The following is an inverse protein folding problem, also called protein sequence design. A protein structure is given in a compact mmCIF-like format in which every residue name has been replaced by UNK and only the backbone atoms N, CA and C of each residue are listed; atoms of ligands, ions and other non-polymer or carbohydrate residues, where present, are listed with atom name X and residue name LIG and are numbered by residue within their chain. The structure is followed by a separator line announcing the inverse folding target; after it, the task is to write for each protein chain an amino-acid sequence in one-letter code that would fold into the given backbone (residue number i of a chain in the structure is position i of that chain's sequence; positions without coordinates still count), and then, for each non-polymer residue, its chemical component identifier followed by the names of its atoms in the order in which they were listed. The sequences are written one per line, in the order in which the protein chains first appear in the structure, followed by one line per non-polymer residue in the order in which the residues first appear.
data_IF_110610398838
#
_entry.id   IF_110610398838
#
_cell.length_a   1.000
_cell.length_b   1.000
_cell.length_c   1.000
_cell.angle_alpha   90.00
_cell.angle_beta   90.00
_cell.angle_gamma   90.00
#
_symmetry.space_group_name_H-M   'P 1'
#
loop_
_entity.id
_entity.type
_entity.pdbx_description
1 polymer ?
#
# COMPACT_ATOMS: atom_id res chain seq x y z
N UNK A 1 8.58 3.30 -1.67
CA UNK A 1 7.86 3.49 -0.59
C UNK A 1 9.16 3.79 0.28
N UNK A 2 9.18 4.81 1.55
CA UNK A 2 9.95 4.94 1.98
C UNK A 2 9.97 4.87 3.99
N UNK A 3 8.64 3.79 3.61
CA UNK A 3 8.60 3.38 5.51
C UNK A 3 9.44 2.45 5.72
N UNK A 4 10.22 2.25 6.69
CA UNK A 4 10.50 0.57 7.51
C UNK A 4 9.64 0.11 8.09
N UNK A 5 9.83 -1.09 8.01
CA UNK A 5 9.33 -1.94 8.71
C UNK A 5 9.41 -3.51 8.15
N UNK A 6 9.16 -4.27 9.20
CA UNK A 6 9.90 -5.59 8.76
C UNK A 6 9.69 -6.28 7.67
N UNK A 7 10.41 -6.86 6.86
CA UNK A 7 9.97 -7.79 5.91
C UNK A 7 10.07 -6.89 4.59
N UNK A 8 10.05 -5.48 4.63
CA UNK A 8 10.00 -4.55 3.66
C UNK A 8 10.38 -5.11 2.26
N UNK A 9 11.68 -4.87 2.36
CA UNK A 9 12.63 -5.60 1.14
C UNK A 9 11.80 -7.00 0.49
N UNK A 10 11.29 -8.12 1.56
CA UNK A 10 10.68 -9.27 0.77
C UNK A 10 9.74 -8.48 -0.43
N UNK A 11 9.07 -7.36 -0.08
CA UNK A 11 7.36 -6.71 -0.69
C UNK A 11 8.20 -5.59 -1.72
N UNK A 12 9.25 -5.84 -1.76
CA UNK A 12 10.16 -4.71 -2.59
C UNK A 12 10.24 -5.79 -4.07
N UNK A 13 10.76 -7.08 -3.52
CA UNK A 13 10.95 -7.59 -4.49
C UNK A 13 9.37 -8.04 -5.02
N UNK A 14 8.66 -8.62 -4.26
CA UNK A 14 7.42 -9.15 -5.12
C UNK A 14 7.19 -8.21 -6.24
N UNK A 15 7.06 -6.62 -5.36
CA UNK A 15 6.31 -6.02 -6.78
C UNK A 15 7.20 -5.69 -7.76
N UNK A 16 8.68 -5.89 -7.83
CA UNK A 16 9.58 -6.23 -9.06
C UNK A 16 8.93 -7.35 -9.76
N UNK A 17 8.67 -7.91 -9.49
CA UNK A 17 7.71 -9.06 -10.40
C UNK A 17 6.33 -8.86 -10.50
N UNK A 18 5.46 -7.91 -9.98
CA UNK A 18 4.40 -7.90 -10.26
C UNK A 18 3.64 -7.62 -11.57
N UNK A 19 2.31 -8.07 -11.99
CA UNK A 19 1.84 -7.45 -13.14
C UNK A 19 0.86 -7.32 -12.68
N UNK A 20 -0.20 -6.08 -13.38
CA UNK A 20 -1.71 -5.63 -13.24
C UNK A 20 -2.25 -6.76 -13.79
N UNK A 21 -3.15 -7.13 -13.37
CA UNK A 21 -4.51 -8.26 -14.07
C UNK A 21 -5.75 -7.46 -13.84
N UNK A 22 -6.07 -6.66 -12.76
CA UNK A 22 -7.09 -5.82 -12.91
C UNK A 22 -7.40 -4.44 -12.10
N UNK A 23 -7.81 -3.55 -13.01
CA UNK A 23 -7.72 -2.53 -12.54
C UNK A 23 -9.33 -1.59 -12.12
N UNK A 24 -10.30 -1.18 -11.29
CA UNK A 24 -10.92 -0.47 -11.07
C UNK A 24 -10.83 1.19 -10.92
N UNK A 25 -11.53 1.67 -11.20
CA UNK A 25 -11.63 3.34 -10.95
C UNK A 25 -13.10 4.08 -10.81
N UNK A 26 -13.58 2.81 -9.83
CA UNK A 26 -15.16 3.36 -9.69
C UNK A 26 -15.37 4.79 -8.30
N UNK A 27 -15.54 4.39 -7.72
CA UNK A 27 -16.10 4.85 -6.20
C UNK A 27 -14.74 5.02 -5.65
N UNK A 28 -13.76 4.10 -5.20
CA UNK A 28 -12.44 3.58 -5.13
C UNK A 28 -11.36 3.27 -6.30
N UNK A 29 -10.37 2.73 -5.88
CA UNK A 29 -9.34 2.56 -7.02
C UNK A 29 -8.64 1.27 -6.29
N UNK A 30 -9.10 0.42 -7.10
CA UNK A 30 -8.55 -0.98 -6.52
C UNK A 30 -7.79 -1.99 -7.53
N UNK A 31 -6.42 -1.65 -7.24
CA UNK A 31 -5.02 -2.52 -8.30
C UNK A 31 -5.16 -3.64 -8.19
N UNK A 32 -5.45 -4.95 -8.83
CA UNK A 32 -4.86 -6.15 -8.16
C UNK A 32 -3.78 -6.92 -8.76
N UNK A 33 -3.03 -7.27 -8.40
CA UNK A 33 -1.62 -8.08 -9.10
C UNK A 33 -1.37 -9.42 -9.24
N UNK A 34 -0.78 -9.90 -10.02
CA UNK A 34 0.01 -11.50 -10.06
C UNK A 34 1.51 -11.26 -9.77
N UNK A 35 2.12 -11.86 -8.95
CA UNK A 35 3.22 -12.39 -8.75
C UNK A 35 3.58 -12.97 -9.57
N UNK A 36 4.57 -12.85 -10.65
CA UNK A 36 5.04 -14.08 -11.20
C UNK A 36 6.20 -14.48 -10.84
N UNK A 37 6.79 -16.16 -10.97
CA UNK A 37 8.67 -16.27 -10.75
C UNK A 37 9.12 -16.89 -9.36
N UNK A 38 9.68 -17.12 -9.30
CA UNK A 38 10.40 -17.50 -7.80
C UNK A 38 9.97 -16.09 -6.45
N UNK A 39 9.08 -16.14 -5.62
CA UNK A 39 8.85 -15.02 -4.54
C UNK A 39 9.09 -15.80 -3.36
N UNK A 40 9.89 -14.50 -2.63
CA UNK A 40 9.69 -15.44 -0.99
C UNK A 40 8.17 -14.61 -0.33
N UNK A 41 7.84 -15.80 -0.04
CA UNK A 41 6.42 -15.06 0.74
C UNK A 41 6.63 -14.15 1.93
N UNK A 42 5.98 -13.14 2.42
CA UNK A 42 6.03 -11.92 3.37
C UNK A 42 5.86 -13.02 4.62
N UNK A 43 6.52 -12.86 5.74
CA UNK A 43 6.47 -13.93 6.66
C UNK A 43 5.66 -13.60 7.62
N UNK A 44 5.34 -12.18 7.89
CA UNK A 44 4.49 -11.73 9.05
C UNK A 44 3.13 -11.58 8.59
N UNK A 45 2.43 -12.20 9.46
CA UNK A 45 0.50 -12.55 9.31
C UNK A 45 -0.33 -11.08 9.47
N UNK A 46 0.34 -10.40 8.47
CA UNK A 46 0.07 -8.96 8.60
C UNK A 46 -1.08 -9.13 7.51
N UNK A 47 -2.44 -8.36 7.35
CA UNK A 47 -3.19 -8.02 5.99
C UNK A 47 -2.27 -6.63 5.64
N UNK A 48 -2.33 -5.57 6.41
CA UNK A 48 -1.81 -3.99 5.85
C UNK A 48 -0.89 -3.74 6.39
N UNK A 49 0.28 -4.34 6.15
CA UNK A 49 1.83 -3.92 7.10
C UNK A 49 1.94 -2.49 6.88
N UNK A 50 1.71 -1.60 6.06
CA UNK A 50 1.70 -0.44 6.01
C UNK A 50 0.65 0.65 5.30
N UNK A 51 0.17 1.80 5.99
CA UNK A 51 -0.56 2.52 5.48
C UNK A 51 -0.10 3.80 5.44
N UNK A 52 -0.20 4.41 3.76
CA UNK A 52 0.11 5.63 3.57
C UNK A 52 -0.99 6.73 3.45
N UNK A 53 -0.97 7.69 3.89
CA UNK A 53 -1.73 8.41 3.57
C UNK A 53 -1.02 9.86 2.39
N UNK A 54 -2.08 9.95 1.53
CA UNK A 54 -1.19 11.81 1.20
C UNK A 54 -1.95 12.79 1.53
N UNK A 55 -1.99 13.82 1.78
CA UNK A 55 -2.21 14.79 2.28
C UNK A 55 -2.27 15.85 1.13
N UNK A 56 -3.76 16.68 1.12
CA UNK A 56 -3.99 17.53 -0.27
C UNK A 56 -4.52 18.73 0.59
N UNK A 57 -4.20 19.82 0.05
CA UNK A 57 -4.55 21.19 0.80
C UNK A 57 -5.70 21.32 0.82
N UNK A 58 -6.71 20.77 0.03
CA UNK A 58 -8.30 21.29 0.29
C UNK A 58 -9.16 20.39 -0.10
N UNK A 59 -8.56 19.00 0.13
CA UNK A 59 -9.25 17.65 -0.08
C UNK A 59 -9.02 16.86 1.23
N UNK A 60 -10.24 16.48 1.65
CA UNK A 60 -9.53 14.76 2.45
C UNK A 60 -8.55 14.06 2.03
N UNK A 61 -7.18 13.48 2.79
CA UNK A 61 -6.36 12.98 2.61
C UNK A 61 -6.62 11.22 1.60
N UNK A 62 -5.98 11.17 0.56
CA UNK A 62 -5.84 10.07 0.02
C UNK A 62 -5.06 8.74 0.78
N UNK A 63 -5.52 7.48 1.09
CA UNK A 63 -5.11 6.60 2.00
C UNK A 63 -5.00 5.54 0.72
N UNK A 64 -3.93 5.07 1.21
CA UNK A 64 -3.29 3.45 0.10
C UNK A 64 -2.75 2.39 0.85
N UNK A 65 -3.81 1.70 0.57
CA UNK A 65 -3.52 0.10 1.57
C UNK A 65 -3.02 -0.69 0.42
N UNK A 66 -1.41 -1.42 0.69
CA UNK A 66 -1.45 -1.94 0.15
C UNK A 66 -1.46 -3.59 0.80
N UNK A 67 -2.47 -4.27 0.30
CA UNK A 67 -3.05 -6.01 1.05
C UNK A 67 -2.20 -7.06 0.62
N UNK A 68 -2.12 -7.99 1.63
CA UNK A 68 -1.22 -8.98 1.62
C UNK A 68 -2.18 -10.09 1.79
N UNK A 69 -2.06 -11.23 0.91
CA UNK A 69 -3.05 -12.19 1.09
C UNK A 69 -2.16 -13.64 0.69
N UNK A 70 -2.00 -14.35 1.87
CA UNK A 70 -1.06 -15.78 1.95
C UNK A 70 0.28 -15.30 1.85
N UNK A 71 1.03 -14.63 2.49
CA UNK A 71 2.68 -13.56 2.20
C UNK A 71 2.48 -12.94 0.95
N UNK A 72 1.47 -12.81 0.08
CA UNK A 72 1.71 -12.25 -1.63
C UNK A 72 1.34 -10.98 -1.52
N UNK A 73 1.69 -10.26 -1.90
CA UNK A 73 1.24 -9.04 -2.58
C UNK A 73 -0.39 -9.24 -3.84
N UNK A 74 -1.56 -9.03 -3.36
CA UNK A 74 -2.62 -8.68 -3.82
C UNK A 74 -3.40 -7.71 -4.06
N UNK A 75 -3.47 -7.13 -3.38
CA UNK A 75 -4.10 -5.73 -4.05
C UNK A 75 -3.53 -4.50 -3.41
N UNK A 76 -3.75 -3.17 -4.38
CA UNK A 76 -3.43 -2.08 -3.31
C UNK A 76 -5.07 -1.40 -4.07
N UNK A 77 -5.25 -0.69 -3.01
CA UNK A 77 -6.55 0.21 -2.96
C UNK A 77 -6.05 1.16 -2.34
N UNK A 78 -6.76 2.33 -2.95
CA UNK A 78 -6.80 3.58 -3.05
C UNK A 78 -8.04 4.41 -2.63
N UNK A 79 -8.57 4.91 -1.68
CA UNK A 79 -9.40 5.48 -1.22
C UNK A 79 -9.24 6.60 -0.70
N UNK A 80 -9.79 7.64 -0.69
CA UNK A 80 -10.27 9.21 0.41
C UNK A 80 -11.00 9.15 1.90
N UNK A 81 -10.36 10.07 2.77
CA UNK A 81 -10.48 9.31 3.84
C UNK A 81 -11.94 10.04 4.41
N UNK A 82 -12.84 10.66 3.30
CA UNK A 82 -13.99 11.39 3.48
C UNK A 82 -15.15 10.66 2.57
N UNK A 83 -14.20 9.33 1.97
CA UNK A 83 -15.30 8.31 1.05
C UNK A 83 -15.77 9.32 -0.68
N UNK A 84 -15.19 10.74 -0.64
CA UNK A 84 -15.11 10.99 -1.89
C UNK A 84 -14.54 10.87 -2.92
N UNK A 85 -14.86 10.78 -3.89
CA UNK A 85 -14.69 10.70 -5.47
C UNK A 85 -13.24 11.18 -5.86
N UNK A 86 -12.20 10.16 -5.89
CA UNK A 86 -10.88 10.48 -6.17
C UNK A 86 -10.76 11.13 -7.45
N UNK A 87 -10.42 12.84 -7.67
CA UNK A 87 -10.28 13.17 -8.85
C UNK A 87 -8.77 12.85 -9.11
N UNK A 88 -8.16 12.31 -9.97
CA UNK A 88 -6.93 11.28 -10.93
C UNK A 88 -6.24 13.03 -11.79
N UNK A 89 -6.71 14.23 -11.56
CA UNK A 89 -6.37 15.02 -12.51
C UNK A 89 -5.77 16.32 -11.94
N UNK A 90 -6.38 16.38 -10.69
CA UNK A 90 -5.91 17.17 -9.82
C UNK A 90 -5.42 17.12 -8.27
N UNK A 91 -4.84 15.92 -8.56
CA UNK A 91 -4.22 15.68 -7.27
C UNK A 91 -2.57 16.42 -6.50
N UNK A 92 -3.12 17.52 -5.91
CA UNK A 92 -1.62 18.16 -5.43
C UNK A 92 -1.42 17.46 -3.66
N UNK A 93 -0.63 16.54 -3.52
CA UNK A 93 0.03 16.51 -2.28
C UNK A 93 0.93 17.26 -1.90
N UNK A 94 0.91 17.60 -0.58
CA UNK A 94 1.54 18.25 0.67
C UNK A 94 2.50 17.81 1.25
N UNK A 95 1.95 16.44 1.70
CA UNK A 95 2.89 15.91 2.46
C UNK A 95 2.62 14.32 2.53
N UNK A 96 3.41 13.44 2.78
CA UNK A 96 2.97 12.03 2.84
C UNK A 96 3.05 11.37 4.29
N UNK A 97 2.23 11.28 5.17
CA UNK A 97 2.54 10.31 6.19
C UNK A 97 2.52 8.57 6.15
N UNK A 98 2.84 7.95 7.00
CA UNK A 98 2.88 6.31 6.67
C UNK A 98 2.60 5.58 8.42
N UNK A 99 1.68 4.99 8.32
CA UNK A 99 1.18 4.20 9.43
C UNK A 99 1.42 2.49 9.37
N UNK A 100 2.33 2.40 10.10
CA UNK A 100 2.99 1.28 10.00
C UNK A 100 2.55 0.23 11.18
N UNK A 101 2.08 -0.74 10.96
CA UNK A 101 1.28 -1.76 11.40
C UNK A 101 2.18 -2.44 12.69
N UNK A 102 1.98 -2.44 14.01
CA UNK A 102 2.22 -2.64 15.31
C UNK A 102 3.20 -4.15 15.42
N UNK A 103 2.76 -4.77 14.84
CA UNK A 103 3.13 -6.36 14.48
C UNK A 103 4.56 -6.21 13.98
N UNK A 104 4.45 -5.15 12.61
CA UNK A 104 6.18 -5.47 12.24
C UNK A 104 6.90 -3.72 12.27
N UNK A 105 6.54 -3.39 13.37
CA UNK A 105 7.17 -2.00 13.22
C UNK A 105 8.99 -2.66 13.44
N UNK A 106 9.91 -1.90 13.16
CA UNK A 106 10.96 -2.10 13.36
C UNK A 106 11.45 -1.71 14.80
N UNK A 107 12.39 -3.15 15.86
CA UNK A 107 12.00 -2.09 17.42
C UNK A 107 13.57 -2.15 17.21
N UNK A 108 14.15 -0.73 17.75
CA UNK A 108 15.19 -0.52 18.25
C UNK A 108 15.90 -0.92 19.03
N UNK A 109 16.64 -2.30 19.55
CA UNK A 109 17.01 -2.56 20.83
C UNK A 109 18.45 -2.04 21.03
N UNK A 110 18.35 -0.69 21.48
CA UNK A 110 19.30 0.11 22.46
C UNK A 110 19.61 -0.32 23.87
#
# INVERSE_FOLDING_TARGET
MNAEFQGRDILLQQLSKAKIIYKQEYAFISIKFKIEGDIEPYPYHVRVPVEMRAFQQSSAPIIFLLHIVNGIIDELEIITADSAEINTDNIEVERVEYEINQEVIVKNNS
#
